data_IF_676516974174
#
_entry.id   IF_676516974174
#
_cell.length_a   1.000
_cell.length_b   1.000
_cell.length_c   1.000
_cell.angle_alpha   90.00
_cell.angle_beta   90.00
_cell.angle_gamma   90.00
#
_symmetry.space_group_name_H-M   'P 1'
#
loop_
_entity.id
_entity.type
_entity.pdbx_description
1 polymer ?
#
# COMPACT_ATOMS: atom_id res chain seq x y z
N UNK A 1 -0.97 68.32 29.10
CA UNK A 1 0.15 67.73 28.13
C UNK A 1 -0.06 66.23 28.88
N UNK A 2 0.15 65.70 29.63
CA UNK A 2 -0.17 64.04 30.22
C UNK A 2 -0.91 63.32 29.67
N UNK A 3 -2.56 64.05 29.71
CA UNK A 3 -3.68 63.47 28.71
C UNK A 3 -3.39 63.28 27.36
N UNK A 4 -2.54 63.99 26.80
CA UNK A 4 -2.12 64.18 25.63
C UNK A 4 -0.79 62.95 25.38
N UNK A 5 0.22 62.98 26.21
CA UNK A 5 0.79 61.80 25.93
C UNK A 5 0.58 60.20 26.06
N UNK A 6 -0.46 60.69 26.95
CA UNK A 6 -0.78 58.72 27.26
C UNK A 6 -2.02 58.51 26.20
N UNK A 7 -2.34 59.83 25.46
CA UNK A 7 -3.39 59.53 24.69
C UNK A 7 -2.36 58.97 23.37
N UNK A 8 -1.31 59.20 22.94
CA UNK A 8 -0.23 59.12 22.28
C UNK A 8 0.27 57.52 22.43
N UNK A 9 0.84 57.23 23.27
CA UNK A 9 1.12 56.20 23.81
C UNK A 9 -0.03 55.17 23.74
N UNK A 10 -1.36 55.05 24.07
CA UNK A 10 -2.05 54.32 23.81
C UNK A 10 -2.53 53.95 22.16
N UNK A 11 -2.28 54.59 21.78
CA UNK A 11 -2.32 54.95 20.01
C UNK A 11 -1.29 53.70 19.36
N UNK A 12 0.09 54.07 19.80
CA UNK A 12 1.02 53.06 19.64
C UNK A 12 1.03 52.06 19.97
N UNK A 13 0.85 51.49 21.16
CA UNK A 13 0.59 50.39 21.62
C UNK A 13 -0.43 49.67 20.98
N UNK A 14 -1.68 50.05 20.49
CA UNK A 14 -2.68 49.96 19.69
C UNK A 14 -2.08 49.23 18.15
N UNK A 15 -1.82 50.08 17.55
CA UNK A 15 -0.80 50.08 16.09
C UNK A 15 -0.28 48.95 16.65
N UNK A 16 0.67 48.74 17.83
CA UNK A 16 1.96 47.38 17.64
C UNK A 16 1.13 46.23 18.13
N UNK A 17 0.09 46.37 18.63
CA UNK A 17 -0.97 45.04 18.98
C UNK A 17 -1.98 44.57 17.56
N UNK A 18 -1.97 45.70 16.80
CA UNK A 18 -2.83 45.29 15.32
C UNK A 18 -1.83 44.51 14.21
N UNK A 19 -0.45 44.90 14.32
CA UNK A 19 0.72 44.62 14.04
C UNK A 19 0.75 42.84 13.78
N UNK A 20 0.81 42.82 15.37
CA UNK A 20 1.04 41.53 16.05
C UNK A 20 0.02 40.52 15.74
N UNK A 21 -1.20 41.16 15.58
CA UNK A 21 -2.06 40.32 15.75
C UNK A 21 -2.44 39.99 13.73
N UNK A 22 -2.25 41.11 13.03
CA UNK A 22 -1.82 40.38 11.25
C UNK A 22 -1.21 39.49 10.76
N UNK A 23 -0.10 39.46 11.74
CA UNK A 23 0.96 38.63 11.59
C UNK A 23 0.40 37.10 12.41
N UNK A 24 0.09 36.80 13.44
CA UNK A 24 -0.49 36.05 13.89
C UNK A 24 -1.27 35.39 13.24
N UNK A 25 -2.37 35.99 12.23
CA UNK A 25 -3.70 35.76 11.73
C UNK A 25 -3.00 35.46 10.10
N UNK A 26 -2.03 36.00 9.73
CA UNK A 26 -1.58 35.50 8.54
C UNK A 26 -1.24 34.10 8.83
N UNK A 27 0.27 33.97 9.80
CA UNK A 27 0.92 32.70 10.27
C UNK A 27 -0.02 31.71 10.34
N UNK A 28 -1.23 32.21 10.80
CA UNK A 28 -2.52 31.50 11.05
C UNK A 28 -3.40 30.23 9.49
N UNK A 29 -3.88 31.62 8.71
CA UNK A 29 -4.07 31.21 7.83
C UNK A 29 -3.44 30.25 6.65
N UNK A 30 -2.09 30.73 6.83
CA UNK A 30 -0.53 29.62 6.13
C UNK A 30 -0.91 29.05 6.70
N UNK A 31 -0.76 28.31 7.79
CA UNK A 31 -0.84 26.97 8.36
C UNK A 31 -2.08 26.06 7.53
N UNK A 32 -3.21 26.77 7.83
CA UNK A 32 -4.81 26.25 7.98
C UNK A 32 -4.84 25.67 6.57
N UNK A 33 -4.12 26.27 5.07
CA UNK A 33 -3.88 26.19 3.73
C UNK A 33 -3.01 25.03 3.70
N UNK A 34 -1.90 25.07 4.25
CA UNK A 34 -1.03 23.92 4.50
C UNK A 34 -2.05 22.68 4.66
N UNK A 35 -2.52 22.70 5.63
CA UNK A 35 -2.92 21.69 6.38
C UNK A 35 -4.51 21.31 5.30
N UNK A 36 -5.30 22.18 5.01
CA UNK A 36 -6.33 21.79 3.51
C UNK A 36 -5.44 21.06 2.63
N UNK A 37 -3.96 21.26 1.86
CA UNK A 37 -3.76 20.80 0.47
C UNK A 37 -3.53 19.42 1.32
N UNK A 38 -2.53 19.53 2.46
CA UNK A 38 -2.08 18.14 2.71
C UNK A 38 -3.48 16.98 3.43
N UNK A 39 -4.56 17.47 4.18
CA UNK A 39 -5.09 16.60 3.42
C UNK A 39 -6.21 16.37 2.65
N UNK A 40 -6.44 17.12 1.43
CA UNK A 40 -6.51 16.68 0.26
C UNK A 40 -5.74 16.07 -0.38
N UNK A 41 -4.53 15.84 -0.54
CA UNK A 41 -3.50 15.20 -0.58
C UNK A 41 -3.66 13.34 0.47
N UNK A 42 -3.59 13.31 1.19
CA UNK A 42 -4.14 12.40 1.70
C UNK A 42 -5.61 11.61 1.23
N UNK A 43 -6.77 12.57 1.05
CA UNK A 43 -7.83 12.11 0.78
C UNK A 43 -7.96 11.49 -0.95
N UNK A 44 -7.10 11.75 -1.97
CA UNK A 44 -6.61 11.47 -2.96
C UNK A 44 -6.01 10.42 -3.32
N UNK A 45 -4.82 9.86 -2.45
CA UNK A 45 -3.80 8.76 -2.27
C UNK A 45 -5.23 7.74 -1.65
N UNK A 46 -5.77 8.34 -0.49
CA UNK A 46 -6.70 6.99 -0.06
C UNK A 46 -7.90 6.57 -0.73
N UNK A 47 -8.76 7.54 -1.45
CA UNK A 47 -9.95 7.29 -2.24
C UNK A 47 -9.42 7.05 -3.64
N UNK A 48 -8.47 7.84 -4.45
CA UNK A 48 -8.48 7.31 -5.43
C UNK A 48 -7.52 6.99 -5.83
N UNK A 49 -6.39 7.15 -5.40
CA UNK A 49 -4.80 5.39 -5.75
C UNK A 49 -5.35 4.72 -5.14
N UNK A 50 -5.51 4.39 -3.75
CA UNK A 50 -4.96 3.19 -3.01
C UNK A 50 -6.52 2.22 -3.36
N UNK A 51 -7.60 2.88 -3.65
CA UNK A 51 -9.22 2.10 -4.19
C UNK A 51 -8.72 1.23 -5.87
N UNK A 52 -8.22 1.80 -6.39
CA UNK A 52 -7.68 2.07 -7.82
C UNK A 52 -7.03 0.60 -7.86
N UNK A 53 -6.01 1.25 -7.03
CA UNK A 53 -4.96 0.27 -7.31
C UNK A 53 -5.26 -1.35 -6.80
N UNK A 54 -6.05 -1.49 -5.41
CA UNK A 54 -6.86 -2.55 -5.00
C UNK A 54 -7.44 -3.28 -5.94
N UNK A 55 -8.55 -2.72 -6.31
CA UNK A 55 -9.24 -3.16 -7.58
C UNK A 55 -8.74 -3.68 -9.11
N UNK A 56 -7.32 -3.09 -9.11
CA UNK A 56 -6.75 -3.43 -10.25
C UNK A 56 -6.19 -4.75 -9.55
N UNK A 57 -5.38 -4.95 -8.26
CA UNK A 57 -4.64 -5.99 -7.91
C UNK A 57 -5.46 -7.20 -7.94
N UNK A 58 -6.72 -6.66 -7.42
CA UNK A 58 -7.96 -8.22 -7.45
C UNK A 58 -8.17 -8.52 -8.77
N UNK A 59 -8.35 -7.64 -9.88
CA UNK A 59 -8.65 -7.86 -11.28
C UNK A 59 -7.20 -8.57 -11.96
N UNK A 60 -6.04 -8.49 -11.83
CA UNK A 60 -5.36 -9.39 -12.44
C UNK A 60 -5.07 -10.51 -11.30
N UNK A 61 -4.96 -10.48 -9.92
CA UNK A 61 -4.81 -11.73 -9.59
C UNK A 61 -5.74 -12.71 -9.39
N UNK A 62 -6.87 -12.43 -10.14
CA UNK A 62 -8.01 -13.09 -10.27
C UNK A 62 -7.15 -14.34 -11.86
N UNK A 63 -6.41 -13.64 -12.24
CA UNK A 63 -5.96 -14.71 -13.56
C UNK A 63 -5.30 -15.64 -13.18
N UNK A 64 -5.94 -17.07 -13.66
CA UNK A 64 -5.35 -18.28 -13.60
C UNK A 64 -3.90 -18.00 -14.23
N UNK A 65 -3.52 -17.78 -14.92
CA UNK A 65 -2.08 -17.96 -15.60
C UNK A 65 -1.07 -16.99 -15.02
N UNK A 66 -1.80 -15.74 -14.46
CA UNK A 66 -0.37 -14.75 -13.43
C UNK A 66 0.21 -15.63 -12.98
N UNK A 67 -1.11 -16.33 -11.74
CA UNK A 67 -0.66 -16.59 -10.57
C UNK A 67 -0.06 -17.91 -10.62
N UNK A 68 -0.12 -18.69 -12.03
CA UNK A 68 0.69 -19.72 -12.60
C UNK A 68 2.26 -19.03 -12.88
N UNK A 69 2.47 -18.31 -13.12
CA UNK A 69 3.70 -17.61 -13.36
C UNK A 69 4.15 -16.87 -12.11
N UNK A 70 3.39 -16.53 -11.09
CA UNK A 70 4.18 -16.34 -10.14
C UNK A 70 4.52 -17.62 -9.03
N UNK A 71 3.99 -18.88 -8.93
CA UNK A 71 3.66 -19.80 -8.62
C UNK A 71 4.93 -20.44 -9.03
N UNK A 72 5.28 -20.98 -10.55
CA UNK A 72 6.42 -21.59 -11.20
C UNK A 72 7.62 -20.32 -10.57
N UNK A 73 7.61 -18.74 -10.71
CA UNK A 73 8.79 -18.28 -11.07
C UNK A 73 9.28 -18.13 -9.33
N UNK A 74 8.55 -18.76 -8.03
CA UNK A 74 8.92 -18.92 -6.66
C UNK A 74 9.49 -20.05 -6.79
N UNK A 75 9.26 -21.07 -7.15
CA UNK A 75 9.59 -22.80 -7.47
C UNK A 75 11.00 -22.70 -7.95
N UNK A 76 10.99 -22.11 -8.92
CA UNK A 76 12.22 -21.92 -9.85
C UNK A 76 13.01 -21.08 -9.20
N UNK A 77 12.85 -20.04 -8.28
CA UNK A 77 13.90 -19.44 -7.28
C UNK A 77 13.95 -20.06 -6.02
N UNK A 78 13.33 -21.14 -5.83
CA UNK A 78 13.64 -22.11 -4.93
C UNK A 78 14.62 -22.89 -5.13
N UNK A 79 13.87 -24.00 -6.47
CA UNK A 79 15.33 -25.08 -7.29
C UNK A 79 16.43 -24.24 -7.48
N UNK A 80 16.66 -23.00 -7.56
CA UNK A 80 18.12 -22.58 -7.99
C UNK A 80 18.50 -21.74 -7.05
N UNK A 81 18.33 -22.21 -5.41
CA UNK A 81 19.20 -21.92 -4.46
C UNK A 81 19.15 -23.75 -3.86
N UNK A 82 19.24 -24.22 -4.51
CA UNK A 82 19.59 -25.67 -3.81
C UNK A 82 18.52 -26.37 -3.28
N UNK A 83 17.23 -25.58 -2.83
CA UNK A 83 16.48 -26.10 -1.84
C UNK A 83 15.90 -27.40 -2.54
N UNK A 84 15.42 -28.61 -2.55
CA UNK A 84 14.34 -29.63 -2.60
C UNK A 84 13.46 -29.20 -1.21
N UNK A 85 12.14 -28.66 -1.48
CA UNK A 85 11.58 -28.22 -0.63
C UNK A 85 9.69 -28.68 -0.60
N UNK A 86 9.38 -29.32 0.04
CA UNK A 86 7.84 -29.57 0.32
C UNK A 86 7.24 -28.39 0.62
N UNK A 87 6.59 -28.29 -0.76
CA UNK A 87 5.67 -26.96 -0.95
C UNK A 87 4.43 -27.27 -0.44
N UNK A 88 3.53 -26.28 0.21
CA UNK A 88 2.08 -26.65 -0.09
C UNK A 88 1.95 -24.90 -0.67
N UNK A 89 0.76 -24.65 -1.51
CA UNK A 89 0.14 -24.19 -2.32
C UNK A 89 -1.24 -23.98 -1.97
N UNK A 90 -1.32 -22.72 -0.96
CA UNK A 90 -2.58 -22.61 -0.68
C UNK A 90 -3.06 -21.26 -1.66
N UNK A 91 -4.77 -21.64 -2.22
CA UNK A 91 -5.11 -20.53 -3.27
C UNK A 91 -6.23 -19.84 -2.20
N UNK A 92 -6.90 -18.94 -2.98
CA UNK A 92 -8.31 -18.66 -2.50
C UNK A 92 -9.20 -19.08 -3.10
N UNK A 93 -10.55 -18.92 -2.23
CA UNK A 93 -12.07 -20.33 -2.06
C UNK A 93 -12.55 -19.94 -3.70
N UNK A 94 -12.54 -18.64 -4.25
CA UNK A 94 -12.96 -18.31 -5.51
C UNK A 94 -12.46 -19.34 -6.53
N UNK A 95 -11.16 -19.87 -6.30
CA UNK A 95 -10.69 -20.67 -7.70
C UNK A 95 -11.31 -22.21 -7.39
N UNK A 96 -11.91 -22.64 -8.38
CA UNK A 96 -12.38 -24.15 -8.04
C UNK A 96 -11.51 -25.03 -8.87
N UNK A 97 -11.68 -26.73 -8.83
CA UNK A 97 -10.66 -27.75 -8.25
C UNK A 97 -10.25 -27.66 -9.69
N UNK A 98 -10.89 -27.43 -10.90
CA UNK A 98 -10.55 -27.82 -12.13
C UNK A 98 -9.55 -26.45 -12.54
N UNK A 99 -9.53 -25.60 -12.24
CA UNK A 99 -8.50 -24.70 -11.96
C UNK A 99 -7.07 -24.67 -11.28
N UNK A 100 -7.66 -25.09 -10.23
CA UNK A 100 -6.50 -25.36 -9.47
C UNK A 100 -5.54 -26.78 -9.96
N UNK A 101 -6.04 -27.29 -10.34
CA UNK A 101 -5.87 -29.10 -11.35
C UNK A 101 -4.90 -28.29 -12.55
N UNK A 102 -5.36 -27.34 -13.16
CA UNK A 102 -4.90 -26.89 -14.37
C UNK A 102 -3.66 -26.37 -13.70
N UNK A 103 -3.42 -25.31 -12.49
CA UNK A 103 -2.24 -24.59 -12.38
C UNK A 103 -1.56 -25.56 -11.46
N UNK A 104 -1.73 -26.62 -11.26
CA UNK A 104 -0.76 -28.16 -10.69
C UNK A 104 -0.11 -28.51 -11.76
N UNK A 105 -1.14 -28.87 -13.07
CA UNK A 105 -0.52 -29.35 -14.00
C UNK A 105 0.85 -28.98 -14.74
N UNK A 106 0.79 -27.38 -14.40
CA UNK A 106 2.41 -26.57 -14.99
C UNK A 106 3.09 -26.07 -13.89
N UNK A 107 3.02 -26.34 -12.81
CA UNK A 107 4.00 -26.13 -11.83
C UNK A 107 4.84 -27.20 -11.65
N UNK A 108 4.72 -28.47 -12.16
CA UNK A 108 5.67 -29.36 -11.88
C UNK A 108 5.26 -30.01 -10.88
N UNK A 109 4.66 -31.31 -10.53
CA UNK A 109 4.16 -32.62 -9.60
C UNK A 109 5.35 -32.18 -8.75
N UNK A 110 6.77 -32.17 -9.26
CA UNK A 110 8.23 -32.90 -8.60
C UNK A 110 8.63 -31.97 -7.45
N UNK A 111 7.53 -30.44 -7.31
CA UNK A 111 7.99 -29.89 -5.79
C UNK A 111 7.08 -29.84 -4.95
N UNK A 112 5.48 -30.66 -5.15
CA UNK A 112 4.52 -30.71 -4.35
C UNK A 112 4.32 -32.01 -3.74
N UNK A 113 4.23 -31.98 -2.34
CA UNK A 113 4.21 -33.64 -1.72
C UNK A 113 2.83 -34.13 -1.83
N UNK A 114 2.02 -35.35 -1.77
CA UNK A 114 1.45 -35.87 -1.81
C UNK A 114 -0.09 -34.63 -1.44
N UNK A 115 -0.90 -34.09 -2.47
CA UNK A 115 -2.10 -33.52 -2.16
C UNK A 115 -2.47 -32.30 -1.52
N UNK A 116 -1.21 -31.33 -1.71
CA UNK A 116 -0.59 -29.79 -0.89
C UNK A 116 -1.33 -28.56 -1.70
N UNK A 117 -2.55 -28.68 -2.00
CA UNK A 117 -3.67 -27.20 -2.19
C UNK A 117 -4.42 -27.53 -1.51
N UNK A 118 -4.02 -26.30 -0.98
CA UNK A 118 -5.67 -25.83 0.38
C UNK A 118 -6.13 -24.60 0.06
N UNK A 119 -7.54 -24.55 0.44
CA UNK A 119 -8.40 -23.25 0.19
C UNK A 119 -7.99 -22.35 1.46
N UNK A 120 -7.40 -21.13 0.92
CA UNK A 120 -7.36 -19.99 2.19
C UNK A 120 -8.58 -19.08 2.00
N UNK A 121 -8.43 -18.41 3.58
CA UNK A 121 -9.55 -17.45 3.95
C UNK A 121 -8.92 -15.79 3.51
N UNK A 122 -8.74 -15.76 1.93
CA UNK A 122 -8.13 -14.58 1.23
C UNK A 122 -8.85 -14.17 0.00
N UNK A 123 -8.80 -12.95 -0.50
CA UNK A 123 -10.08 -12.62 -1.46
C UNK A 123 -9.27 -13.02 -2.73
N UNK A 124 -8.01 -12.94 -3.38
CA UNK A 124 -7.14 -13.25 -4.14
C UNK A 124 -5.48 -13.33 -3.89
N UNK A 125 -4.84 -14.20 -5.22
CA UNK A 125 -4.09 -14.72 -4.74
C UNK A 125 -3.45 -16.01 -4.18
N UNK A 126 -2.09 -15.68 -3.69
CA UNK A 126 -1.79 -17.16 -3.14
C UNK A 126 -0.67 -17.38 -2.36
N UNK A 127 -0.63 -18.20 -1.50
CA UNK A 127 -0.01 -18.32 0.01
C UNK A 127 0.99 -19.64 -1.22
N UNK A 128 2.40 -19.50 -0.94
CA UNK A 128 3.14 -20.94 -0.71
C UNK A 128 4.09 -21.36 0.48
N UNK A 129 3.48 -22.37 1.27
CA UNK A 129 4.57 -22.72 2.71
C UNK A 129 5.51 -23.89 2.40
N UNK A 130 6.78 -23.73 2.56
CA UNK A 130 7.39 -24.35 2.69
C UNK A 130 7.75 -25.15 4.12
N UNK A 131 7.46 -26.54 3.89
CA UNK A 131 7.63 -27.34 4.98
C UNK A 131 8.94 -27.72 5.82
N UNK A 132 9.90 -27.60 5.07
CA UNK A 132 10.89 -28.04 5.41
C UNK A 132 11.80 -26.35 6.12
N UNK A 133 11.26 -25.45 6.13
CA UNK A 133 12.02 -24.27 6.66
C UNK A 133 11.19 -23.22 7.35
N UNK A 134 10.08 -23.76 7.67
CA UNK A 134 8.67 -22.89 8.13
C UNK A 134 8.88 -21.10 7.48
N UNK A 135 8.85 -21.69 6.00
CA UNK A 135 8.76 -20.25 5.12
C UNK A 135 7.18 -20.45 4.53
N UNK A 136 6.63 -19.29 4.86
CA UNK A 136 5.63 -18.76 4.15
C UNK A 136 5.68 -17.74 3.11
N UNK A 137 5.93 -17.53 1.78
CA UNK A 137 5.80 -16.90 0.84
C UNK A 137 4.54 -16.49 0.64
N UNK A 138 4.04 -14.81 0.74
CA UNK A 138 3.00 -14.72 0.89
C UNK A 138 2.43 -13.72 -0.31
N UNK A 139 1.67 -13.85 -1.27
CA UNK A 139 0.92 -13.20 -2.25
C UNK A 139 -0.01 -13.05 -2.63
N UNK A 140 -0.88 -13.15 -1.73
CA UNK A 140 -2.23 -12.27 -1.41
C UNK A 140 -2.33 -10.63 -1.67
N UNK A 141 -3.32 -10.71 -2.45
CA UNK A 141 -3.90 -9.28 -3.11
C UNK A 141 -3.34 -8.58 -1.65
N UNK A 142 -3.81 -8.66 -0.17
CA UNK A 142 -3.50 -7.56 0.30
C UNK A 142 -1.98 -7.36 0.96
N UNK A 143 -1.24 -8.53 0.67
CA UNK A 143 0.46 -8.18 0.80
C UNK A 143 0.52 -7.45 -0.38
N UNK A 144 0.40 -7.33 -1.61
CA UNK A 144 1.04 -7.20 -3.02
C UNK A 144 0.53 -5.68 -2.95
N UNK A 145 -0.47 -5.57 -2.43
CA UNK A 145 -1.36 -3.86 -2.38
C UNK A 145 -0.24 -3.76 -1.07
N UNK A 146 0.16 -3.75 -0.10
CA UNK A 146 1.26 -3.22 0.62
C UNK A 146 2.45 -2.86 0.40
N UNK A 147 2.93 -3.96 -0.66
CA UNK A 147 4.15 -4.01 -1.33
C UNK A 147 3.70 -2.77 -2.03
N UNK A 148 3.17 -2.83 -3.03
CA UNK A 148 3.34 -1.96 -3.94
C UNK A 148 2.79 -0.08 -3.22
N UNK A 149 2.05 -0.20 -2.73
CA UNK A 149 2.41 1.20 -1.64
C UNK A 149 3.41 1.27 -1.21
N UNK A 150 3.94 0.93 -0.45
CA UNK A 150 5.44 0.76 0.01
C UNK A 150 6.46 1.81 -1.27
N UNK A 151 6.38 0.55 -2.03
CA UNK A 151 7.05 1.07 -3.06
C UNK A 151 6.72 2.22 -4.24
N UNK A 152 5.93 2.81 -4.37
CA UNK A 152 5.04 3.35 -5.78
C UNK A 152 4.37 4.72 -4.36
N UNK A 153 4.42 5.03 -3.32
CA UNK A 153 4.01 5.77 -2.54
C UNK A 153 4.97 7.26 -2.76
N UNK A 154 6.01 6.51 -2.66
CA UNK A 154 7.08 7.50 -2.94
C UNK A 154 7.20 8.36 -4.41
N UNK A 155 7.40 7.04 -5.51
CA UNK A 155 7.46 7.75 -6.70
C UNK A 155 5.89 8.29 -7.46
N UNK A 156 4.21 8.07 -6.56
CA UNK A 156 3.41 8.63 -7.07
C UNK A 156 3.21 9.90 -6.24
N UNK A 157 3.96 10.20 -5.10
CA UNK A 157 3.95 11.37 -4.12
C UNK A 157 5.10 12.58 -5.56
N UNK A 158 5.89 11.54 -5.58
CA UNK A 158 6.95 12.83 -6.62
C UNK A 158 5.97 13.22 -7.86
N UNK A 159 5.50 12.21 -8.51
CA UNK A 159 4.88 12.28 -10.08
C UNK A 159 3.49 13.73 -9.99
N UNK A 160 2.81 13.27 -8.71
CA UNK A 160 1.70 13.79 -8.67
C UNK A 160 1.91 15.49 -7.41
N UNK A 161 2.71 15.07 -6.98
CA UNK A 161 2.77 16.52 -5.98
C UNK A 161 3.88 17.19 -6.10
N UNK A 162 4.94 17.08 -6.61
CA UNK A 162 6.27 17.17 -7.15
C UNK A 162 6.88 17.28 -5.77
N UNK A 163 7.07 16.29 -5.58
CA UNK A 163 7.66 16.21 -3.93
C UNK A 163 8.82 15.75 -4.21
#
# INVERSE_FOLDING_TARGET
KQAQERSAHMIHDAEERLKKQEEVFKASLNLSFKQAIAKLKGEITQKLFNQALLKKIQSEFNQVDLLNQCIQSVFEAIAKEGFQADAQVVLSRRFNKDQLAMMMAKVGVDYLKENVVDQGEFVSGVQIKIANQNLTIDLTDETIETFILNFASDTFKKLIYNQ
#
